data_IF_432763383188
#
_entry.id   IF_432763383188
#
_cell.length_a   1.000
_cell.length_b   1.000
_cell.length_c   1.000
_cell.angle_alpha   90.00
_cell.angle_beta   90.00
_cell.angle_gamma   90.00
#
_symmetry.space_group_name_H-M   'P 1'
#
loop_
_entity.id
_entity.type
_entity.pdbx_description
1 polymer ?
#
# COMPACT_ATOMS: atom_id res chain seq x y z
N UNK A 1 -32.32 12.56 14.73
CA UNK A 1 -31.97 11.43 13.91
C UNK A 1 -30.41 12.66 13.26
N UNK A 2 -29.02 12.28 13.49
CA UNK A 2 -28.40 12.78 12.63
C UNK A 2 -28.53 12.98 11.02
N UNK A 3 -28.26 14.07 10.71
CA UNK A 3 -28.50 14.00 9.22
C UNK A 3 -27.50 13.23 8.29
N UNK A 4 -28.09 12.40 7.03
CA UNK A 4 -27.86 11.70 6.50
C UNK A 4 -26.58 12.44 5.26
N UNK A 5 -25.29 12.57 5.69
CA UNK A 5 -24.08 12.93 4.46
C UNK A 5 -24.02 12.57 3.52
N UNK A 6 -23.94 13.22 2.52
CA UNK A 6 -23.82 12.98 1.13
C UNK A 6 -22.33 12.90 0.94
N UNK A 7 -21.55 11.90 0.75
CA UNK A 7 -20.42 11.31 0.31
C UNK A 7 -20.29 11.05 -1.28
N UNK A 8 -19.32 12.06 -1.61
CA UNK A 8 -18.81 11.78 -2.95
C UNK A 8 -17.51 11.15 -3.20
N UNK A 9 -16.95 10.08 -3.67
CA UNK A 9 -15.83 9.29 -4.20
C UNK A 9 -15.66 9.29 -5.54
N UNK A 10 -14.31 9.53 -5.32
CA UNK A 10 -13.35 9.57 -7.03
C UNK A 10 -13.48 8.04 -6.82
N UNK A 11 -14.26 7.19 -8.21
CA UNK A 11 -14.11 5.71 -8.41
C UNK A 11 -13.25 5.61 -9.50
N UNK A 12 -12.31 6.27 -10.18
CA UNK A 12 -12.22 5.94 -11.75
C UNK A 12 -11.29 4.86 -11.64
N UNK A 13 -10.48 4.22 -10.27
CA UNK A 13 -9.04 3.57 -10.81
C UNK A 13 -9.94 2.17 -9.73
N UNK A 14 -11.32 2.49 -9.15
CA UNK A 14 -11.58 1.35 -8.26
C UNK A 14 -11.74 -0.36 -9.66
N UNK A 15 -12.16 -0.02 -10.53
CA UNK A 15 -12.24 -1.13 -11.64
C UNK A 15 -10.96 -1.98 -12.12
N UNK A 16 -9.46 -0.75 -12.07
CA UNK A 16 -8.17 -1.46 -12.26
C UNK A 16 -7.50 -1.80 -11.74
N UNK A 17 -6.93 -0.96 -10.05
CA UNK A 17 -6.23 -1.15 -9.17
C UNK A 17 -7.04 -2.31 -7.90
N UNK A 18 -6.27 -3.01 -8.41
CA UNK A 18 -6.43 -4.59 -7.43
C UNK A 18 -5.33 -4.28 -6.19
N UNK A 19 -4.49 -3.56 -5.76
CA UNK A 19 -3.49 -3.93 -5.14
C UNK A 19 -3.99 -3.35 -4.03
N UNK A 20 -2.64 -2.99 -2.94
CA UNK A 20 -2.73 -2.52 -1.60
C UNK A 20 -3.82 -1.23 -1.42
N UNK A 21 -3.63 -0.20 -2.12
CA UNK A 21 -4.03 0.95 -2.44
C UNK A 21 -5.59 0.35 -2.44
N UNK A 22 -5.93 0.13 -3.77
CA UNK A 22 -7.46 -0.63 -3.69
C UNK A 22 -8.00 -1.45 -3.40
N UNK A 23 -7.36 -2.13 -2.51
CA UNK A 23 -7.81 -3.01 -1.53
C UNK A 23 -8.20 -1.89 -0.06
N UNK A 24 -7.46 -0.89 0.48
CA UNK A 24 -7.79 -0.33 1.10
C UNK A 24 -9.36 0.68 0.96
N UNK A 25 -9.08 1.31 -0.20
CA UNK A 25 -10.31 2.05 -0.45
C UNK A 25 -11.16 1.41 -0.50
N UNK A 26 -11.69 0.52 -0.83
CA UNK A 26 -12.80 -0.79 -1.15
C UNK A 26 -13.43 -0.82 0.19
N UNK A 27 -12.30 -1.10 1.26
CA UNK A 27 -12.49 -1.53 2.48
C UNK A 27 -13.87 -0.30 3.48
N UNK A 28 -13.07 1.22 3.02
CA UNK A 28 -13.64 2.10 3.18
C UNK A 28 -15.17 2.21 2.52
N UNK A 29 -14.97 1.76 1.31
CA UNK A 29 -16.29 2.23 0.30
C UNK A 29 -17.14 0.82 1.01
N UNK A 30 -16.69 0.17 0.87
CA UNK A 30 -17.71 -1.20 2.24
C UNK A 30 -18.57 -0.68 2.69
N UNK A 31 -17.69 -0.29 3.78
CA UNK A 31 -18.39 0.57 5.42
C UNK A 31 -18.68 1.37 4.87
N UNK A 32 -18.60 2.72 4.14
CA UNK A 32 -19.80 3.39 3.67
C UNK A 32 -20.61 3.16 3.35
N UNK A 33 -20.76 2.00 2.18
CA UNK A 33 -22.13 1.00 2.02
C UNK A 33 -23.08 1.02 2.62
N UNK A 34 -22.35 0.35 3.62
CA UNK A 34 -23.14 -0.42 4.65
C UNK A 34 -23.45 0.50 5.79
N UNK A 35 -22.99 1.57 5.85
CA UNK A 35 -23.45 2.67 6.93
C UNK A 35 -25.20 3.39 6.68
N UNK A 36 -25.70 3.72 7.32
CA UNK A 36 -26.81 4.51 6.58
C UNK A 36 -26.46 5.94 6.95
N UNK A 37 -26.02 6.33 7.75
CA UNK A 37 -25.21 8.02 7.83
C UNK A 37 -24.72 8.26 6.41
N UNK A 38 -24.42 7.67 5.70
CA UNK A 38 -23.84 8.26 3.95
C UNK A 38 -24.66 7.98 3.22
N UNK A 39 -25.02 8.55 2.29
CA UNK A 39 -25.20 8.53 0.79
C UNK A 39 -24.15 8.59 -0.07
N UNK A 40 -24.13 7.90 -0.67
CA UNK A 40 -22.93 7.58 -1.22
C UNK A 40 -22.96 7.77 -2.79
N UNK A 41 -22.18 8.86 -3.31
CA UNK A 41 -21.91 8.87 -4.71
C UNK A 41 -20.78 8.40 -5.39
N UNK A 42 -20.48 7.52 -6.02
CA UNK A 42 -19.36 6.97 -7.21
C UNK A 42 -19.38 8.14 -8.23
N UNK A 43 -18.03 8.83 -8.69
CA UNK A 43 -17.98 9.73 -9.54
C UNK A 43 -16.75 8.74 -10.34
N UNK A 44 -17.58 8.10 -11.07
CA UNK A 44 -17.03 7.80 -12.78
C UNK A 44 -17.01 8.40 -13.95
N UNK A 45 -16.17 8.59 -14.67
CA UNK A 45 -15.43 9.54 -15.61
C UNK A 45 -16.18 8.65 -17.09
N UNK A 46 -16.50 7.27 -17.28
CA UNK A 46 -16.96 6.25 -18.50
C UNK A 46 -18.24 5.45 -18.08
N UNK A 47 -19.19 5.17 -19.03
CA UNK A 47 -20.20 4.14 -18.78
C UNK A 47 -20.04 3.12 -18.49
N UNK A 48 -18.66 2.71 -18.87
CA UNK A 48 -17.55 0.85 -18.53
C UNK A 48 -17.20 0.68 -17.39
N UNK A 49 -16.68 2.16 -16.78
CA UNK A 49 -16.40 2.23 -15.14
C UNK A 49 -17.24 1.75 -14.15
N UNK A 50 -18.70 2.74 -14.64
CA UNK A 50 -19.89 2.52 -13.76
C UNK A 50 -20.59 1.14 -13.70
N UNK A 51 -20.21 0.40 -14.90
CA UNK A 51 -20.73 -0.74 -15.44
C UNK A 51 -19.84 -1.86 -14.36
N UNK A 52 -19.04 -1.74 -14.24
CA UNK A 52 -17.94 -2.47 -13.44
C UNK A 52 -18.13 -2.22 -12.16
N UNK A 53 -18.09 -0.66 -11.83
CA UNK A 53 -18.43 -0.56 -10.43
C UNK A 53 -19.77 -1.22 -9.78
N UNK A 54 -21.22 -1.28 -11.03
CA UNK A 54 -22.48 -2.15 -10.69
C UNK A 54 -22.12 -3.06 -10.33
N UNK A 55 -21.54 -4.15 -11.11
CA UNK A 55 -21.59 -5.75 -10.76
C UNK A 55 -21.04 -5.82 -9.29
N UNK A 56 -19.63 -4.98 -8.70
CA UNK A 56 -18.51 -4.99 -8.04
C UNK A 56 -19.29 -4.62 -6.09
N UNK A 57 -20.15 -3.34 -6.15
CA UNK A 57 -20.65 -3.19 -5.50
C UNK A 57 -22.27 -2.96 -5.00
N UNK A 58 -22.79 -3.58 -6.43
CA UNK A 58 -24.49 -3.53 -6.11
C UNK A 58 -25.36 -2.21 -6.69
N UNK A 59 -26.43 -1.64 -6.36
CA UNK A 59 -27.25 -0.85 -6.26
C UNK A 59 -26.97 0.29 -5.19
N UNK A 60 -26.62 0.31 -4.18
CA UNK A 60 -26.74 0.94 -3.28
C UNK A 60 -25.53 2.08 -3.29
N UNK A 61 -25.37 3.28 -4.21
CA UNK A 61 -24.86 3.97 -4.26
C UNK A 61 -25.51 5.02 -5.29
N UNK A 62 -25.31 6.16 -5.81
CA UNK A 62 -26.00 6.80 -6.85
C UNK A 62 -24.18 6.87 -8.11
N UNK A 63 -24.38 6.89 -9.37
CA UNK A 63 -23.30 7.24 -10.33
C UNK A 63 -23.24 8.49 -10.81
N UNK A 64 -22.18 9.12 -10.84
CA UNK A 64 -22.00 10.68 -11.73
C UNK A 64 -20.89 10.80 -12.07
N UNK A 65 -20.93 11.62 -13.05
CA UNK A 65 -19.67 12.15 -13.06
C UNK A 65 -19.02 13.25 -12.35
N UNK A 66 -17.50 13.25 -12.68
CA UNK A 66 -16.75 14.21 -11.79
C UNK A 66 -17.16 15.78 -11.55
N UNK A 67 -17.75 15.96 -12.64
CA UNK A 67 -18.29 17.29 -12.91
C UNK A 67 -19.40 17.65 -11.95
N UNK A 68 -20.20 16.64 -11.67
CA UNK A 68 -20.55 17.23 -10.43
C UNK A 68 -20.50 17.45 -9.52
N UNK A 69 -19.34 16.92 -8.55
CA UNK A 69 -18.03 17.42 -7.46
C UNK A 69 -18.15 18.82 -7.75
N UNK A 70 -18.54 19.48 -8.53
CA UNK A 70 -17.85 21.23 -8.79
C UNK A 70 -18.99 21.97 -8.54
N UNK A 71 -20.80 21.04 -8.20
CA UNK A 71 -21.89 21.79 -7.93
C UNK A 71 -21.45 22.00 -6.33
N UNK A 72 -22.05 23.47 -6.48
CA UNK A 72 -22.29 23.75 -4.84
C UNK A 72 -23.07 23.26 -3.78
N UNK A 73 -22.99 22.29 -3.26
CA UNK A 73 -23.73 21.74 -1.99
C UNK A 73 -24.19 20.43 -2.71
N UNK A 74 -23.94 20.09 -3.77
CA UNK A 74 -23.85 18.61 -4.50
C UNK A 74 -23.67 17.78 -3.16
N UNK A 75 -22.53 17.86 -2.51
CA UNK A 75 -22.50 16.78 -1.86
C UNK A 75 -21.63 17.80 -0.39
N UNK A 76 -21.71 16.77 0.82
CA UNK A 76 -21.55 17.89 2.15
C UNK A 76 -19.56 17.29 2.16
N UNK A 77 -19.23 16.05 1.87
CA UNK A 77 -17.37 15.85 1.67
C UNK A 77 -17.52 15.48 0.47
N UNK A 78 -15.95 15.09 -0.29
CA UNK A 78 -15.66 14.45 -1.50
C UNK A 78 -14.36 13.92 -0.86
N UNK A 79 -14.04 12.30 -1.27
CA UNK A 79 -12.87 11.39 -0.84
C UNK A 79 -12.35 11.14 -2.33
N UNK A 80 -10.95 11.40 -2.27
CA UNK A 80 -10.16 11.30 -3.35
C UNK A 80 -8.83 10.02 -3.29
N UNK A 81 -9.18 8.37 -3.29
CA UNK A 81 -8.73 7.96 -2.46
C UNK A 81 -7.02 7.31 -3.51
N UNK A 82 -6.51 8.14 -4.53
CA UNK A 82 -5.79 7.70 -5.33
C UNK A 82 -4.43 8.12 -5.90
N UNK A 83 -3.57 8.82 -4.66
CA UNK A 83 -2.52 9.48 -4.53
C UNK A 83 -2.55 10.91 -5.36
N UNK A 84 -3.45 11.52 -5.11
CA UNK A 84 -4.07 12.60 -5.60
C UNK A 84 -5.35 13.26 -5.99
N UNK A 85 -5.77 14.68 -6.34
CA UNK A 85 -7.24 15.01 -6.82
C UNK A 85 -6.77 15.37 -8.19
N UNK A 86 -7.54 14.75 -8.91
CA UNK A 86 -7.39 14.64 -10.36
C UNK A 86 -8.49 15.82 -11.15
N UNK A 87 -9.65 16.03 -10.05
CA UNK A 87 -10.24 17.44 -10.54
C UNK A 87 -10.57 17.80 -9.36
N UNK A 88 -11.22 19.03 -9.51
CA UNK A 88 -11.67 20.17 -8.31
C UNK A 88 -13.35 19.52 -7.82
N UNK A 89 -13.29 20.31 -6.89
CA UNK A 89 -14.09 20.01 -5.89
C UNK A 89 -14.78 21.47 -5.31
N UNK A 90 -16.14 21.75 -5.27
CA UNK A 90 -16.82 22.39 -4.48
C UNK A 90 -17.08 22.37 -2.84
N UNK A 91 -17.13 20.95 -2.44
CA UNK A 91 -17.15 20.77 -1.43
C UNK A 91 -16.23 20.40 -0.22
N UNK A 92 -15.92 20.25 0.68
CA UNK A 92 -15.14 19.98 1.60
C UNK A 92 -14.34 18.35 1.39
N UNK A 93 -13.06 18.37 1.24
CA UNK A 93 -12.48 17.05 0.62
C UNK A 93 -11.24 16.50 1.45
N UNK A 94 -11.52 15.33 1.50
CA UNK A 94 -10.10 14.77 1.93
C UNK A 94 -9.44 13.62 0.58
N UNK A 95 -8.26 13.78 0.75
CA UNK A 95 -7.24 13.60 -0.42
C UNK A 95 -6.48 12.58 0.30
N UNK A 96 -6.34 11.33 -0.10
CA UNK A 96 -5.40 10.16 0.70
C UNK A 96 -4.36 10.35 -0.75
N UNK A 97 -3.04 10.73 0.57
CA UNK A 97 -1.94 10.74 -0.43
C UNK A 97 -0.79 9.97 0.24
N UNK A 98 -0.59 8.78 -0.23
CA UNK A 98 0.45 7.68 -0.12
C UNK A 98 1.44 7.82 0.20
N UNK A 99 2.57 8.41 -1.13
CA UNK A 99 3.52 8.76 -0.97
C UNK A 99 3.71 10.38 -2.24
N UNK A 100 5.18 10.91 -2.77
CA UNK A 100 5.31 11.60 -3.33
C UNK A 100 6.39 11.93 -4.05
N UNK A 101 6.52 10.12 -4.28
CA UNK A 101 7.72 9.42 -5.71
C UNK A 101 7.52 10.14 -6.83
N UNK A 102 6.38 10.90 -6.92
CA UNK A 102 6.10 11.26 -8.37
C UNK A 102 7.54 12.57 -8.30
N UNK A 103 8.08 13.05 -7.08
CA UNK A 103 8.84 13.94 -7.33
C UNK A 103 10.32 14.14 -7.08
N UNK A 104 10.47 12.82 -6.10
CA UNK A 104 11.74 12.36 -5.85
C UNK A 104 12.56 11.56 -6.92
N UNK A 105 11.46 10.67 -7.88
CA UNK A 105 12.03 9.73 -8.31
C UNK A 105 12.66 10.44 -10.06
N UNK A 106 13.69 10.44 -10.72
CA UNK A 106 14.42 11.08 -11.34
C UNK A 106 14.19 11.41 -13.20
N UNK A 107 13.62 9.45 -13.25
CA UNK A 107 13.86 8.50 -14.53
C UNK A 107 12.28 8.35 -15.22
N UNK A 108 11.27 9.18 -15.32
CA UNK A 108 10.10 9.30 -15.94
C UNK A 108 10.02 10.12 -16.59
N UNK A 109 10.00 10.02 -18.00
CA UNK A 109 9.95 10.85 -18.84
C UNK A 109 8.77 12.42 -19.10
N UNK A 110 9.30 13.24 -18.66
CA UNK A 110 8.32 14.45 -18.74
C UNK A 110 6.97 14.77 -18.80
N UNK A 111 6.47 13.66 -19.77
CA UNK A 111 4.85 14.05 -20.18
C UNK A 111 4.43 13.02 -18.97
N UNK A 112 4.89 11.79 -18.56
CA UNK A 112 4.09 10.85 -17.91
C UNK A 112 4.36 11.16 -16.52
N UNK A 113 6.04 11.96 -16.01
CA UNK A 113 5.71 12.58 -14.48
C UNK A 113 4.92 13.63 -14.69
N UNK A 114 4.62 15.00 -15.10
CA UNK A 114 3.33 15.67 -15.12
C UNK A 114 2.52 15.61 -15.12
N UNK A 115 1.83 14.13 -15.70
CA UNK A 115 0.39 13.81 -15.24
C UNK A 115 0.33 12.95 -14.02
N UNK A 116 1.13 12.68 -13.29
CA UNK A 116 1.62 12.10 -12.37
C UNK A 116 1.47 13.09 -11.31
N UNK A 117 2.14 14.07 -11.11
CA UNK A 117 2.83 15.23 -10.00
C UNK A 117 1.17 16.35 -10.11
N UNK A 118 0.40 16.36 -11.47
CA UNK A 118 -0.50 17.34 -11.49
C UNK A 118 -1.75 17.30 -10.27
N UNK A 119 -2.42 15.67 -10.53
CA UNK A 119 -3.16 15.47 -9.40
C UNK A 119 -2.52 16.03 -7.72
N UNK A 120 -1.20 15.44 -7.56
CA UNK A 120 -0.77 15.27 -6.67
C UNK A 120 -0.64 16.90 -6.22
N UNK A 121 -0.19 18.01 -6.95
CA UNK A 121 -0.02 19.55 -6.79
C UNK A 121 -1.44 20.02 -6.58
N UNK A 122 -2.62 19.46 -7.05
CA UNK A 122 -3.25 20.04 -6.94
C UNK A 122 -3.91 19.81 -4.93
N UNK A 123 -3.92 18.78 -5.36
CA UNK A 123 -4.29 17.94 -3.59
C UNK A 123 -3.93 18.91 -2.56
N UNK A 124 -2.46 19.18 -2.78
CA UNK A 124 -1.32 20.13 -1.73
C UNK A 124 -2.38 21.32 -1.77
N UNK A 125 -2.37 21.88 -2.86
CA UNK A 125 -2.86 23.36 -2.83
C UNK A 125 -4.78 23.45 -2.27
N UNK A 126 -5.55 22.94 -3.02
CA UNK A 126 -7.11 22.74 -2.61
C UNK A 126 -7.86 21.74 -1.76
N UNK A 127 -7.30 20.49 -1.19
CA UNK A 127 -7.74 19.42 -0.69
C UNK A 127 -7.90 20.15 0.68
N UNK A 128 -9.10 20.29 1.11
CA UNK A 128 -9.55 20.85 2.92
C UNK A 128 -8.42 19.70 3.78
N UNK A 129 -8.18 18.31 3.44
CA UNK A 129 -7.91 17.83 4.23
C UNK A 129 -6.79 16.91 3.57
N UNK A 130 -5.27 16.68 3.96
CA UNK A 130 -4.69 15.14 3.27
C UNK A 130 -4.79 14.01 4.11
N UNK A 131 -5.28 13.11 3.72
CA UNK A 131 -4.77 11.72 4.96
C UNK A 131 -3.52 11.29 4.15
N UNK A 132 -2.42 10.62 5.16
CA UNK A 132 -1.14 9.74 4.46
C UNK A 132 -0.64 9.04 5.61
N UNK A 133 -0.36 7.75 4.99
CA UNK A 133 -0.38 6.39 5.61
C UNK A 133 0.99 6.41 6.99
N UNK A 134 2.02 7.26 7.10
CA UNK A 134 2.78 7.53 7.74
C UNK A 134 3.44 8.78 8.37
N UNK A 135 4.24 8.81 9.36
CA UNK A 135 5.28 9.82 9.86
C UNK A 135 5.95 10.16 8.78
N UNK A 136 6.82 9.50 8.06
CA UNK A 136 7.49 8.92 6.77
C UNK A 136 6.98 9.93 5.79
N UNK A 137 5.52 9.53 5.13
CA UNK A 137 4.87 10.40 4.39
C UNK A 137 4.54 11.54 4.61
N UNK A 138 3.73 11.84 5.54
CA UNK A 138 3.72 13.52 6.32
C UNK A 138 4.53 13.98 5.86
N UNK A 139 5.63 13.46 6.64
CA UNK A 139 7.15 14.24 6.57
C UNK A 139 7.64 14.75 5.21
N UNK A 140 7.45 13.69 3.80
CA UNK A 140 7.56 13.97 2.64
C UNK A 140 6.95 14.98 1.99
N UNK A 141 5.50 14.63 2.50
CA UNK A 141 4.58 15.66 1.94
C UNK A 141 4.96 17.35 2.15
N UNK A 142 5.22 17.19 3.65
CA UNK A 142 5.41 18.69 4.23
C UNK A 142 6.58 19.51 3.64
N UNK A 143 7.56 18.36 3.38
CA UNK A 143 9.14 19.24 3.03
C UNK A 143 8.84 19.48 1.48
N UNK A 144 8.02 18.71 0.70
CA UNK A 144 7.43 18.85 -1.22
C UNK A 144 6.51 19.96 -1.47
N UNK A 145 5.65 20.38 -0.08
CA UNK A 145 4.89 21.24 -0.21
C UNK A 145 4.23 21.83 1.06
N UNK A 146 4.91 23.22 1.08
CA UNK A 146 4.10 24.36 2.46
C UNK A 146 3.20 24.58 2.16
N UNK A 147 2.27 24.50 1.12
CA UNK A 147 0.38 25.05 0.78
C UNK A 147 -0.21 23.24 1.15
N UNK A 148 0.61 22.32 2.02
CA UNK A 148 0.10 21.01 2.83
C UNK A 148 0.38 21.66 4.40
N UNK A 149 0.72 22.81 4.95
CA UNK A 149 0.94 22.47 6.45
C UNK A 149 -0.75 22.64 6.77
N UNK A 150 -0.63 21.89 8.05
CA UNK A 150 -1.99 22.53 8.82
C UNK A 150 -2.61 21.58 7.89
N UNK A 151 -3.09 20.86 7.09
CA UNK A 151 -3.95 19.82 6.39
C UNK A 151 -3.42 18.44 6.61
N UNK A 152 -2.21 18.21 6.78
CA UNK A 152 -1.69 16.61 6.85
C UNK A 152 -1.89 16.20 8.29
N UNK A 153 -3.16 15.09 8.05
CA UNK A 153 -3.06 13.78 8.87
C UNK A 153 -2.79 12.14 8.93
N UNK A 154 -2.47 11.62 9.88
CA UNK A 154 -1.46 10.31 9.74
C UNK A 154 -3.21 9.49 9.65
N UNK A 155 -3.19 8.65 9.02
CA UNK A 155 -4.45 7.31 8.94
C UNK A 155 -3.23 6.11 8.31
N UNK A 156 -2.72 5.45 9.33
CA UNK A 156 -2.28 4.55 9.29
C UNK A 156 -3.03 3.48 8.70
N UNK A 157 -2.87 2.40 7.64
CA UNK A 157 -3.06 1.12 6.94
C UNK A 157 -2.49 0.08 8.27
N UNK A 158 -3.58 -0.63 7.91
CA UNK A 158 -3.25 -2.29 8.54
C UNK A 158 -3.01 -3.41 7.52
N UNK A 159 -3.24 -4.85 7.60
CA UNK A 159 -3.16 -6.16 6.53
C UNK A 159 -4.47 -5.91 7.04
N UNK A 160 -5.37 -6.37 6.32
CA UNK A 160 -6.84 -7.06 6.52
C UNK A 160 -6.85 -8.64 7.28
N UNK A 161 -7.61 -8.86 7.88
CA UNK A 161 -7.89 -10.08 8.24
C UNK A 161 -8.03 -11.48 7.10
N UNK A 162 -8.10 -10.77 5.77
CA UNK A 162 -7.71 -12.22 4.71
C UNK A 162 -6.47 -12.62 4.84
N UNK A 163 -5.11 -11.47 5.14
CA UNK A 163 -4.02 -11.89 5.46
C UNK A 163 -4.08 -12.42 6.57
N UNK A 164 -3.64 -14.13 6.80
CA UNK A 164 -3.59 -15.03 8.48
C UNK A 164 -2.59 -15.96 8.36
N UNK A 165 -2.12 -16.19 9.01
CA UNK A 165 -0.94 -17.66 9.23
C UNK A 165 -2.39 -18.67 9.12
N UNK A 166 -2.06 -20.05 8.38
CA UNK A 166 -3.06 -20.69 8.33
C UNK A 166 -2.22 -21.84 7.38
N UNK A 167 -3.11 -22.97 7.14
CA UNK A 167 -2.79 -23.96 6.09
C UNK A 167 -4.14 -24.15 4.85
N UNK A 168 -3.85 -25.14 4.32
CA UNK A 168 -4.59 -25.23 3.01
C UNK A 168 -4.70 -24.05 2.09
N UNK A 169 -3.82 -23.80 2.04
CA UNK A 169 -3.00 -22.97 0.48
C UNK A 169 -2.18 -23.41 -0.39
N UNK A 170 -2.38 -23.82 -1.57
CA UNK A 170 -1.61 -24.80 -2.17
C UNK A 170 -0.57 -23.81 -3.00
N UNK A 171 0.74 -24.47 -3.15
CA UNK A 171 1.66 -23.96 -3.53
C UNK A 171 1.87 -23.81 -5.22
N UNK A 172 2.39 -23.46 -6.21
CA UNK A 172 2.66 -23.42 -7.61
C UNK A 172 3.88 -24.68 -7.22
N UNK A 173 3.66 -25.97 -8.55
CA UNK A 173 4.49 -27.20 -8.29
C UNK A 173 6.38 -26.53 -8.35
N UNK A 174 6.49 -25.83 -8.57
CA UNK A 174 8.26 -25.33 -9.04
C UNK A 174 8.22 -24.46 -7.63
N UNK A 175 7.65 -24.02 -6.20
CA UNK A 175 8.31 -24.29 -5.24
C UNK A 175 7.78 -24.81 -4.21
N UNK A 176 9.30 -24.84 -3.48
CA UNK A 176 9.11 -25.79 -2.56
C UNK A 176 8.56 -24.87 -1.00
N UNK A 177 8.23 -25.58 -0.16
CA UNK A 177 7.62 -24.65 1.13
C UNK A 177 9.48 -24.56 1.79
N UNK A 178 9.22 -23.13 2.47
CA UNK A 178 10.54 -23.20 3.80
C UNK A 178 11.58 -22.93 2.62
N UNK A 179 11.74 -23.53 1.54
CA UNK A 179 13.17 -23.42 0.69
C UNK A 179 13.30 -22.14 -0.43
N UNK A 180 12.70 -20.90 0.08
CA UNK A 180 12.33 -20.09 -0.94
C UNK A 180 12.74 -18.29 -0.09
N UNK A 181 13.37 -17.18 -0.92
CA UNK A 181 13.60 -16.03 -0.65
C UNK A 181 11.92 -15.58 -1.51
N UNK A 182 11.14 -14.77 -0.75
CA UNK A 182 10.13 -14.45 -1.60
C UNK A 182 10.15 -12.62 -1.41
N UNK A 183 10.47 -11.91 -3.08
CA UNK A 183 10.12 -10.60 -3.41
C UNK A 183 8.82 -10.33 -4.18
N UNK A 184 8.13 -9.04 -3.31
CA UNK A 184 6.78 -8.96 -4.39
C UNK A 184 6.80 -7.44 -4.34
N UNK A 185 6.56 -6.90 -5.93
CA UNK A 185 6.03 -6.13 -6.34
C UNK A 185 7.72 -5.46 -7.12
N UNK A 186 8.63 -6.50 -7.89
CA UNK A 186 10.53 -6.62 -8.02
C UNK A 186 10.16 -5.10 -9.16
N UNK A 187 9.07 -4.65 -9.80
CA UNK A 187 9.18 -3.96 -11.22
C UNK A 187 9.33 -2.43 -11.26
N UNK A 188 9.25 -1.92 -9.85
CA UNK A 188 9.98 -0.53 -9.60
C UNK A 188 10.90 -0.55 -9.15
N UNK A 189 11.92 0.73 -9.73
CA UNK A 189 13.55 0.84 -9.31
C UNK A 189 13.71 0.59 -7.71
N UNK A 190 12.59 1.18 -7.17
CA UNK A 190 12.95 1.55 -5.75
C UNK A 190 12.42 0.10 -4.85
N UNK A 191 11.99 -0.45 -5.45
CA UNK A 191 12.02 -1.97 -4.63
C UNK A 191 13.24 -2.78 -4.52
N UNK A 192 14.45 -1.97 -5.39
CA UNK A 192 15.93 -2.62 -5.35
C UNK A 192 15.88 -4.38 -5.51
N UNK A 193 15.42 -4.85 -6.24
CA UNK A 193 15.32 -6.42 -6.49
C UNK A 193 16.52 -6.49 -6.89
N UNK A 194 17.71 -5.60 -7.50
CA UNK A 194 19.09 -5.75 -7.52
C UNK A 194 19.57 -6.39 -6.45
N UNK A 195 19.81 -5.99 -5.43
CA UNK A 195 20.42 -5.92 -4.11
C UNK A 195 20.37 -7.28 -3.63
N UNK A 196 18.58 -7.65 -3.98
CA UNK A 196 18.19 -9.08 -3.21
C UNK A 196 18.70 -10.05 -4.48
N UNK A 197 18.55 -9.89 -5.27
CA UNK A 197 19.36 -11.14 -6.42
C UNK A 197 20.75 -11.65 -6.10
N UNK A 198 21.76 -10.21 -6.09
CA UNK A 198 22.93 -10.41 -5.67
C UNK A 198 23.04 -11.33 -3.94
N UNK A 199 22.08 -10.24 -3.35
CA UNK A 199 22.66 -11.15 -1.92
C UNK A 199 21.91 -13.06 -1.89
N UNK A 200 21.14 -12.97 -3.10
CA UNK A 200 20.47 -14.60 -2.77
C UNK A 200 21.38 -15.32 -3.61
N UNK A 201 22.32 -14.86 -4.45
CA UNK A 201 22.96 -15.82 -5.73
C UNK A 201 23.97 -15.82 -4.82
N UNK A 202 24.62 -15.28 -3.54
CA UNK A 202 25.73 -15.35 -2.86
C UNK A 202 24.79 -16.17 -1.69
N UNK A 203 23.90 -16.28 -1.26
CA UNK A 203 22.85 -16.96 0.08
C UNK A 203 22.50 -18.25 -0.38
N UNK A 204 22.22 -18.34 -1.32
CA UNK A 204 20.93 -19.85 -1.56
C UNK A 204 21.55 -20.85 -2.18
N UNK A 205 21.88 -22.20 -1.66
CA UNK A 205 22.27 -23.23 -1.72
C UNK A 205 21.29 -24.45 -2.78
N UNK A 206 21.67 -25.62 -3.23
CA UNK A 206 20.73 -26.41 -3.58
C UNK A 206 19.78 -26.48 -4.36
N UNK A 207 18.50 -26.49 -3.97
CA UNK A 207 17.22 -26.56 -4.27
C UNK A 207 16.43 -25.39 -3.33
N UNK A 208 17.14 -24.27 -2.84
CA UNK A 208 16.67 -22.85 -2.44
C UNK A 208 16.58 -22.03 -3.79
N UNK A 209 15.67 -21.07 -4.19
CA UNK A 209 15.12 -20.18 -4.72
C UNK A 209 14.94 -18.79 -4.15
N UNK A 210 14.72 -17.88 -5.52
CA UNK A 210 14.42 -16.33 -5.47
C UNK A 210 12.66 -16.66 -5.87
N UNK A 211 11.70 -16.49 -5.57
CA UNK A 211 10.36 -16.11 -5.67
C UNK A 211 10.05 -15.01 -5.81
N UNK A 212 9.74 -14.39 -7.11
CA UNK A 212 9.57 -13.06 -7.35
C UNK A 212 7.82 -13.06 -8.26
N UNK A 213 7.22 -12.21 -7.07
CA UNK A 213 5.93 -11.56 -7.66
C UNK A 213 5.23 -10.29 -8.51
N UNK A 214 5.41 -10.45 -9.57
CA UNK A 214 4.84 -9.16 -10.09
C UNK A 214 5.90 -8.59 -11.14
N UNK A 215 7.06 -9.73 -11.42
CA UNK A 215 7.95 -9.64 -12.53
C UNK A 215 8.80 -8.76 -12.25
N UNK A 216 10.36 -8.99 -13.08
CA UNK A 216 11.62 -7.94 -13.12
C UNK A 216 11.75 -7.44 -14.53
N UNK A 217 12.63 -6.12 -14.35
CA UNK A 217 13.07 -5.21 -15.20
C UNK A 217 13.51 -6.14 -16.34
N UNK A 218 13.85 -5.77 -17.54
CA UNK A 218 15.14 -6.43 -18.48
C UNK A 218 16.43 -6.66 -17.37
N UNK A 219 17.67 -5.48 -16.67
CA UNK A 219 18.11 -5.43 -16.73
C UNK A 219 18.26 -6.41 -15.01
N UNK A 220 17.22 -6.32 -14.76
CA UNK A 220 17.39 -7.23 -13.11
C UNK A 220 17.33 -8.69 -13.68
N UNK A 221 16.08 -8.80 -14.89
CA UNK A 221 16.44 -10.51 -15.19
C UNK A 221 17.47 -11.14 -15.78
N UNK A 222 18.65 -10.03 -16.83
CA UNK A 222 19.78 -10.07 -17.00
C UNK A 222 20.47 -10.54 -15.79
N UNK A 223 20.40 -10.06 -14.49
CA UNK A 223 21.16 -10.30 -13.75
C UNK A 223 21.05 -11.64 -13.10
N UNK A 224 19.88 -11.99 -12.87
CA UNK A 224 19.92 -13.39 -12.67
C UNK A 224 19.83 -14.29 -13.53
N UNK A 225 19.95 -13.96 -14.73
CA UNK A 225 20.63 -15.00 -15.45
C UNK A 225 22.20 -15.33 -15.20
N UNK A 226 22.57 -14.24 -15.33
CA UNK A 226 24.25 -13.73 -14.81
C UNK A 226 24.86 -14.71 -14.18
N UNK A 227 24.31 -14.21 -12.91
CA UNK A 227 24.31 -14.91 -11.40
C UNK A 227 24.29 -16.37 -11.76
N UNK A 228 23.73 -17.44 -12.52
CA UNK A 228 23.61 -18.50 -11.78
C UNK A 228 22.12 -18.96 -10.86
N UNK A 229 21.86 -17.50 -9.97
CA UNK A 229 20.28 -17.90 -9.39
C UNK A 229 19.47 -18.71 -9.60
N UNK A 230 19.01 -19.51 -9.14
CA UNK A 230 17.64 -19.66 -9.36
C UNK A 230 16.55 -19.28 -8.87
N UNK A 231 16.00 -18.37 -9.92
CA UNK A 231 14.52 -17.28 -9.75
C UNK A 231 13.61 -17.85 -10.49
N UNK A 232 12.06 -17.27 -10.08
CA UNK A 232 11.03 -17.27 -10.44
C UNK A 232 9.93 -16.41 -10.63
N UNK A 233 9.56 -16.28 -11.84
CA UNK A 233 8.59 -14.96 -11.74
C UNK A 233 7.18 -15.59 -11.64
N UNK A 234 6.36 -15.13 -11.04
CA UNK A 234 5.15 -15.67 -10.32
C UNK A 234 4.28 -14.15 -10.34
N UNK A 235 2.96 -15.00 -11.22
CA UNK A 235 1.77 -13.64 -11.70
C UNK A 235 0.51 -14.49 -10.32
N UNK A 236 0.76 -13.97 -9.47
CA UNK A 236 -0.07 -14.11 -8.24
C UNK A 236 -1.49 -13.73 -7.76
N UNK A 237 -2.56 -14.64 -7.97
CA UNK A 237 -3.89 -13.79 -7.01
C UNK A 237 -3.58 -13.51 -5.54
N UNK A 238 -4.54 -12.97 -4.90
CA UNK A 238 -4.39 -12.73 -3.71
C UNK A 238 -3.78 -14.03 -2.82
N UNK A 239 -4.84 -14.90 -3.32
CA UNK A 239 -4.73 -16.04 -2.90
C UNK A 239 -3.30 -17.11 -3.16
N UNK A 240 -2.93 -17.07 -3.97
CA UNK A 240 -1.31 -17.26 -4.35
C UNK A 240 -0.14 -16.26 -3.78
N UNK A 241 -0.95 -15.47 -3.76
CA UNK A 241 0.47 -14.52 -3.01
C UNK A 241 0.28 -14.84 -1.43
N UNK A 242 -1.05 -15.18 -0.67
CA UNK A 242 -1.33 -15.68 0.88
C UNK A 242 -0.65 -16.95 0.70
N UNK A 243 -0.30 -18.03 -0.12
CA UNK A 243 0.26 -19.05 0.23
C UNK A 243 1.59 -19.19 -0.07
N UNK A 244 1.81 -18.02 -0.57
CA UNK A 244 3.46 -17.84 -1.41
C UNK A 244 4.41 -17.04 0.29
N UNK A 245 3.36 -16.22 1.18
CA UNK A 245 3.40 -16.01 2.19
C UNK A 245 3.61 -16.73 3.45
N UNK A 246 2.86 -17.79 3.40
CA UNK A 246 2.65 -18.50 4.58
C UNK A 246 3.96 -19.62 4.43
N UNK A 247 4.28 -19.97 3.21
CA UNK A 247 4.87 -21.08 3.39
C UNK A 247 6.58 -20.56 3.26
N UNK A 248 6.68 -19.29 2.65
CA UNK A 248 8.04 -18.41 2.61
C UNK A 248 9.12 -18.75 3.50
N UNK A 249 10.63 -19.26 3.35
CA UNK A 249 11.46 -19.35 4.27
C UNK A 249 11.63 -18.10 4.75
N UNK A 250 11.90 -16.85 3.91
CA UNK A 250 11.82 -15.82 4.23
C UNK A 250 11.22 -14.50 3.00
N UNK A 251 10.41 -13.85 3.60
CA UNK A 251 10.21 -12.98 2.60
C UNK A 251 11.09 -11.44 2.75
N UNK A 252 11.69 -10.59 1.55
CA UNK A 252 12.36 -9.94 1.36
C UNK A 252 11.91 -8.17 0.66
N UNK A 253 12.06 -7.38 1.48
CA UNK A 253 11.51 -6.37 1.57
C UNK A 253 12.61 -5.35 1.48
N UNK A 254 13.34 -5.14 0.23
CA UNK A 254 14.99 -4.52 0.16
C UNK A 254 14.71 -2.79 -0.20
N UNK A 255 13.69 -2.03 -0.11
CA UNK A 255 12.66 -1.26 -0.88
C UNK A 255 13.67 0.27 -0.21
N UNK A 256 14.35 0.61 -1.39
CA UNK A 256 14.55 1.86 -0.57
C UNK A 256 13.99 3.32 -0.17
N UNK A 257 12.72 3.14 -0.93
CA UNK A 257 11.41 3.87 -0.49
C UNK A 257 10.32 3.21 -0.72
N UNK A 258 9.54 3.23 0.35
CA UNK A 258 8.12 2.98 1.19
C UNK A 258 7.52 4.30 1.32
N UNK A 259 6.06 4.25 1.17
CA UNK A 259 5.18 5.25 1.38
C UNK A 259 4.61 4.79 3.19
N UNK A 260 4.26 3.67 3.09
CA UNK A 260 4.01 2.67 4.39
C UNK A 260 5.04 1.26 4.23
N UNK A 261 4.17 0.78 2.79
CA UNK A 261 5.09 -1.38 3.13
C UNK A 261 3.76 -1.79 3.69
N UNK A 262 3.11 -2.27 3.04
CA UNK A 262 2.05 -3.35 2.90
C UNK A 262 2.25 -4.28 2.91
N UNK A 263 3.66 -4.94 2.08
CA UNK A 263 3.91 -6.25 1.95
C UNK A 263 4.60 -6.75 3.44
N UNK A 264 5.43 -5.94 4.21
CA UNK A 264 6.07 -6.67 5.42
C UNK A 264 4.82 -7.03 6.35
N UNK A 265 3.63 -6.46 6.38
CA UNK A 265 2.53 -6.71 7.53
C UNK A 265 1.90 -7.50 7.06
N UNK A 266 1.43 -7.48 5.64
CA UNK A 266 1.16 -9.26 5.10
C UNK A 266 1.83 -10.22 5.52
N UNK A 267 2.97 -10.10 4.73
CA UNK A 267 3.61 -10.82 5.33
C UNK A 267 4.06 -11.72 6.79
N UNK A 268 4.16 -10.48 7.68
CA UNK A 268 4.01 -10.80 9.19
C UNK A 268 2.51 -11.35 9.34
N UNK A 269 1.78 -10.90 8.71
CA UNK A 269 0.33 -11.39 9.31
C UNK A 269 -0.14 -13.13 8.67
N UNK A 270 0.22 -13.24 7.99
CA UNK A 270 0.65 -14.46 7.26
C UNK A 270 1.87 -15.65 8.01
N UNK A 271 2.50 -15.20 8.73
CA UNK A 271 3.94 -16.19 9.61
C UNK A 271 4.99 -16.16 8.85
N UNK A 272 5.39 -15.40 7.94
CA UNK A 272 6.58 -15.39 7.51
C UNK A 272 7.41 -14.62 8.41
N UNK A 273 8.95 -15.13 8.20
CA UNK A 273 10.04 -14.35 9.25
C UNK A 273 10.25 -13.37 7.74
N UNK A 274 10.34 -11.99 7.92
CA UNK A 274 10.68 -10.59 7.53
C UNK A 274 12.10 -9.77 7.59
N UNK A 275 12.96 -9.77 6.23
CA UNK A 275 14.08 -9.04 6.28
C UNK A 275 13.08 -7.88 5.43
N UNK A 276 13.75 -6.44 6.10
CA UNK A 276 13.40 -5.65 5.41
C UNK A 276 14.33 -4.41 5.46
N UNK A 277 14.18 -3.44 4.51
CA UNK A 277 15.22 -2.49 4.39
C UNK A 277 15.23 -1.36 6.03
N UNK A 278 16.23 -0.94 6.32
CA UNK A 278 15.97 0.22 6.91
C UNK A 278 15.82 1.54 6.86
N UNK A 279 14.67 2.03 6.10
CA UNK A 279 14.50 2.62 5.24
C UNK A 279 13.49 3.53 5.06
N UNK A 280 13.25 4.67 4.58
CA UNK A 280 11.39 5.60 4.88
C UNK A 280 10.66 5.04 5.51
N UNK A 281 9.84 4.60 5.31
CA UNK A 281 8.43 3.77 6.38
C UNK A 281 8.48 3.15 6.63
N UNK A 282 9.62 1.93 6.46
CA UNK A 282 9.93 0.83 6.63
C UNK A 282 10.17 0.32 8.20
N UNK A 283 10.99 0.91 9.24
CA UNK A 283 10.88 1.05 10.59
C UNK A 283 10.30 1.22 11.19
N UNK A 284 8.82 2.60 10.77
CA UNK A 284 7.67 2.45 11.32
C UNK A 284 7.08 1.71 11.17
N UNK A 285 6.74 1.11 9.71
CA UNK A 285 5.94 -0.01 9.73
C UNK A 285 6.28 -1.15 10.60
N UNK A 286 7.31 -1.77 9.78
CA UNK A 286 7.27 -3.14 11.19
C UNK A 286 7.50 -3.45 12.51
N UNK A 287 7.99 -1.94 12.93
CA UNK A 287 7.70 -1.62 14.80
C UNK A 287 8.70 -2.76 15.40
N UNK A 288 9.75 -3.33 14.45
CA UNK A 288 10.61 -4.94 15.54
C UNK A 288 10.19 -5.93 15.02
N UNK A 289 9.02 -5.80 14.36
CA UNK A 289 8.59 -7.59 13.39
C UNK A 289 9.31 -7.64 12.54
N UNK A 290 10.16 -7.17 12.02
CA UNK A 290 11.28 -7.63 10.60
C UNK A 290 12.69 -7.05 11.42
N UNK A 291 13.22 -7.91 10.69
CA UNK A 291 15.29 -7.72 10.41
C UNK A 291 15.48 -6.39 9.90
N UNK A 292 15.97 -5.30 10.35
CA UNK A 292 15.90 -3.82 9.52
C UNK A 292 17.92 -4.06 9.42
N UNK A 293 17.94 -3.74 7.64
CA UNK A 293 19.31 -3.68 7.23
C UNK A 293 19.08 -2.90 5.96
N UNK A 294 20.39 -1.90 5.59
CA UNK A 294 21.05 -1.48 5.00
C UNK A 294 20.41 -1.48 3.49
N UNK A 295 19.38 -0.90 2.82
CA UNK A 295 18.86 -1.36 1.49
C UNK A 295 20.22 -1.85 0.59
N UNK A 296 21.60 -1.26 0.21
CA UNK A 296 22.81 -1.65 -0.04
C UNK A 296 23.66 -2.26 0.62
N UNK A 297 23.49 -2.41 1.75
CA UNK A 297 24.52 -3.94 2.37
C UNK A 297 24.44 -5.24 1.58
N UNK A 298 24.57 -5.54 0.54
CA UNK A 298 24.78 -6.85 -0.06
C UNK A 298 25.12 -7.80 0.56
N UNK A 299 26.22 -7.69 1.47
CA UNK A 299 26.76 -8.76 2.27
C UNK A 299 25.83 -8.86 3.99
N UNK A 300 25.40 -8.17 3.81
CA UNK A 300 24.38 -7.78 5.10
C UNK A 300 23.31 -8.46 4.87
N UNK A 301 22.54 -8.92 3.65
CA UNK A 301 21.42 -9.27 3.47
C UNK A 301 21.81 -11.03 3.08
N UNK A 302 22.97 -11.15 2.02
CA UNK A 302 23.68 -12.26 2.15
C UNK A 302 23.46 -13.61 3.24
N UNK A 303 24.19 -12.34 4.32
CA UNK A 303 24.37 -13.06 6.06
C UNK A 303 23.24 -13.83 6.68
N UNK A 304 21.89 -12.66 6.46
CA UNK A 304 20.84 -12.48 7.23
C UNK A 304 20.02 -13.69 6.64
N UNK A 305 19.65 -13.78 5.11
CA UNK A 305 19.04 -14.61 4.57
C UNK A 305 19.82 -15.60 4.68
N UNK A 306 21.04 -16.22 5.17
CA UNK A 306 21.25 -17.78 5.32
C UNK A 306 21.45 -18.16 6.73
N UNK A 307 21.44 -17.18 7.26
CA UNK A 307 21.15 -17.28 8.85
C UNK A 307 19.75 -17.43 9.23
N UNK A 308 18.76 -17.07 8.39
CA UNK A 308 17.19 -17.19 9.24
C UNK A 308 16.58 -18.47 7.83
N UNK A 309 17.32 -18.80 7.15
CA UNK A 309 16.85 -20.17 6.56
C UNK A 309 17.79 -21.76 6.85
N UNK A 310 18.59 -21.32 7.93
CA UNK A 310 19.95 -22.53 8.60
C UNK A 310 19.49 -22.89 10.16
N UNK A 311 18.91 -21.23 10.37
CA UNK A 311 18.33 -21.40 12.15
C UNK A 311 16.66 -21.31 12.06
N UNK A 312 16.39 -22.64 12.25
CA UNK A 312 14.60 -22.30 12.66
C UNK A 312 14.17 -21.85 13.68
N UNK A 313 14.98 -22.20 14.49
CA UNK A 313 14.35 -21.08 16.25
C UNK A 313 14.86 -19.40 15.58
N UNK A 314 15.76 -18.84 15.22
CA UNK A 314 15.54 -17.88 15.05
C UNK A 314 14.62 -17.44 13.73
N UNK A 315 14.61 -17.78 12.68
CA UNK A 315 13.21 -17.48 12.02
C UNK A 315 11.68 -17.81 13.15
N UNK A 316 11.41 -18.84 13.42
CA UNK A 316 10.40 -18.70 14.63
C UNK A 316 10.75 -17.61 15.15
N UNK A 317 11.72 -17.21 16.32
CA UNK A 317 11.64 -15.44 17.07
C UNK A 317 11.33 -14.55 16.24
N UNK A 318 11.45 -14.65 14.96
CA UNK A 318 11.09 -13.21 13.68
C UNK A 318 9.89 -13.62 13.59
N UNK A 319 9.30 -14.66 13.17
CA UNK A 319 7.64 -14.95 13.47
C UNK A 319 6.78 -14.32 14.39
N UNK A 320 7.54 -14.59 15.64
CA UNK A 320 6.66 -14.43 16.83
C UNK A 320 6.85 -12.84 16.68
N UNK A 321 7.86 -12.27 16.46
CA UNK A 321 7.71 -10.74 16.43
C UNK A 321 7.13 -10.16 15.44
N UNK A 322 6.82 -10.77 13.91
CA UNK A 322 6.02 -10.18 13.09
C UNK A 322 4.23 -10.20 13.50
N UNK A 323 4.13 -11.51 14.38
CA UNK A 323 2.65 -11.30 14.77
C UNK A 323 2.37 -10.52 15.74
N UNK A 324 3.37 -10.37 16.43
CA UNK A 324 2.85 -9.55 17.89
C UNK A 324 3.09 -7.66 17.27
N UNK A 325 3.29 -7.39 16.38
CA UNK A 325 3.63 -6.34 15.45
C UNK A 325 2.22 -6.16 14.97
N UNK A 326 2.10 -7.30 14.33
CA UNK A 326 0.56 -7.01 13.55
C UNK A 326 -0.58 -6.88 14.46
N UNK A 327 -0.68 -7.41 15.89
CA UNK A 327 -1.58 -7.69 17.09
C UNK A 327 -2.11 -6.75 17.27
N UNK A 328 -0.86 -5.56 17.44
CA UNK A 328 -0.76 -4.34 17.94
C UNK A 328 -1.08 -3.43 16.97
N UNK A 329 -1.82 -3.60 15.63
CA UNK A 329 -1.88 -3.03 14.67
C UNK A 329 -3.38 -2.55 14.85
N UNK A 330 -4.04 -1.41 14.76
CA UNK A 330 -5.57 -1.41 14.65
C UNK A 330 -6.13 -1.78 13.19
N UNK A 331 -6.36 -2.95 13.03
CA UNK A 331 -6.62 -3.35 11.96
C UNK A 331 -7.98 -2.77 10.79
N UNK A 332 -9.02 -1.95 11.70
CA UNK A 332 -10.27 -0.81 11.20
C UNK A 332 -9.62 0.36 10.96
N UNK A 333 -8.60 1.14 11.63
CA UNK A 333 -7.88 1.98 11.92
C UNK A 333 -8.05 2.90 11.07
N UNK A 334 -7.65 1.96 10.21
CA UNK A 334 -7.34 2.73 8.38
C UNK A 334 -8.81 3.25 8.05
N UNK A 335 -9.72 2.46 7.92
CA UNK A 335 -11.59 2.83 7.68
C UNK A 335 -12.13 3.73 8.35
N UNK A 336 -11.79 3.21 9.92
CA UNK A 336 -12.29 4.29 10.93
C UNK A 336 -12.18 5.80 10.28
N UNK A 337 -10.68 5.96 10.78
CA UNK A 337 -9.74 7.11 10.45
C UNK A 337 -10.46 8.16 9.31
N UNK A 338 -10.71 7.24 8.11
CA UNK A 338 -11.38 7.90 7.10
C UNK A 338 -12.15 8.25 6.83
N UNK A 339 -13.09 7.26 7.27
CA UNK A 339 -14.63 7.88 7.46
C UNK A 339 -14.91 8.88 8.74
N UNK A 340 -14.37 8.98 9.87
CA UNK A 340 -14.45 10.29 10.68
C UNK A 340 -13.62 11.38 10.24
N UNK A 341 -12.95 11.25 9.27
CA UNK A 341 -11.99 12.83 8.61
C UNK A 341 -13.09 12.78 7.85
N UNK A 342 -14.10 12.54 7.00
CA UNK A 342 -14.94 12.43 5.93
C UNK A 342 -16.33 13.40 6.96
N UNK A 343 -16.61 12.20 8.20
CA UNK A 343 -17.61 13.03 8.87
C UNK A 343 -17.09 14.47 9.59
N UNK A 344 -16.12 14.55 9.79
CA UNK A 344 -15.64 15.78 10.37
C UNK A 344 -15.52 16.85 9.37
N UNK A 345 -15.45 16.80 7.87
CA UNK A 345 -15.38 17.82 7.05
C UNK A 345 -17.02 18.25 6.67
N UNK A 346 -17.45 17.12 6.64
CA UNK A 346 -18.91 17.12 6.03
C UNK A 346 -19.50 18.07 7.19
N UNK A 347 -19.54 17.99 8.18
CA UNK A 347 -20.08 19.11 9.49
C UNK A 347 -19.41 20.09 10.00
N UNK A 348 -18.37 20.88 9.76
CA UNK A 348 -17.80 21.67 9.55
C UNK A 348 -17.04 21.95 10.78
N UNK A 349 -17.00 21.01 11.81
CA UNK A 349 -16.00 20.91 12.49
C UNK A 349 -14.89 21.28 13.12
N UNK A 350 -14.89 22.61 13.34
CA UNK A 350 -13.32 23.50 13.19
C UNK A 350 -12.86 23.62 14.47
N UNK A 351 -13.61 22.63 15.74
CA UNK A 351 -12.55 22.35 17.17
C UNK A 351 -11.74 21.32 16.56
N UNK A 352 -11.04 20.76 15.16
CA UNK A 352 -10.10 19.60 15.68
C UNK A 352 -8.62 20.01 15.33
N UNK A 353 -8.62 21.62 14.85
CA UNK A 353 -7.03 21.82 15.10
C UNK A 353 -6.46 21.93 16.12
N UNK A 354 -7.39 21.81 17.32
CA UNK A 354 -6.16 22.41 18.30
C UNK A 354 -6.03 21.19 19.34
N UNK A 355 -6.42 19.69 18.97
CA UNK A 355 -6.72 18.57 19.71
C UNK A 355 -5.24 17.90 19.29
N UNK A 356 -4.68 18.24 17.76
CA UNK A 356 -3.47 17.71 17.57
C UNK A 356 -1.71 17.75 17.74
N UNK A 357 -1.86 19.33 18.27
CA UNK A 357 -0.56 20.04 18.70
C UNK A 357 -0.15 19.30 19.81
#
# INVERSE_FOLDING_TARGET
MSPVLRLAIDAANFPRDRRGMGRLAREVLRTALADPAFEVTLLAAKRSDARALRAEFGERYRAAGPLSARKRRAYDAVWFPWNGMRFGCAAPSLVTLHDVFAFSEPHRERIARRREQAPILRAAREATRIATDSTWSRDQILATFAAASGKVEIVAPAPSTYWSAGSGDVLPPQVAAGRYVLLVGAREKRKNARTLIAACAAALRGDESLVIVGGLGPEDRALVLRSGLRAGEIAASDRMLRALYRNAGVVAVPSTAEGFGLVPLEAMACGAPVVASDASALPETTGGGALLLDPYDVPRWAQSLRRLLDDPPRAEDLRARGFARVAALDRDGFTRGTLESLRRLATRDENFVDRLA
#
